data_IF_466302875796
#
_entry.id   IF_466302875796
#
_cell.length_a   1.000
_cell.length_b   1.000
_cell.length_c   1.000
_cell.angle_alpha   90.00
_cell.angle_beta   90.00
_cell.angle_gamma   90.00
#
_symmetry.space_group_name_H-M   'P 1'
#
loop_
_entity.id
_entity.type
_entity.pdbx_description
1 polymer ?
#
# COMPACT_ATOMS: atom_id res chain seq x y z
N UNK A 1 12.04 2.89 -0.03
CA UNK A 1 10.70 2.44 0.29
C UNK A 1 9.77 3.38 0.21
N UNK A 2 10.36 4.64 1.13
CA UNK A 2 9.06 5.73 1.58
C UNK A 2 8.90 6.46 0.66
N UNK A 3 10.37 7.07 -0.21
CA UNK A 3 9.98 7.87 -1.00
C UNK A 3 9.88 6.87 -2.32
N UNK A 4 9.58 5.78 -2.81
CA UNK A 4 8.96 4.88 -3.95
C UNK A 4 7.20 5.51 -3.45
N UNK A 5 6.34 5.18 -2.18
CA UNK A 5 5.27 5.18 -1.67
C UNK A 5 5.16 6.70 -2.36
N UNK A 6 5.73 7.63 -1.37
CA UNK A 6 5.49 9.00 -1.97
C UNK A 6 5.47 9.78 -3.17
N UNK A 7 6.14 8.66 -4.71
CA UNK A 7 6.52 9.53 -5.90
C UNK A 7 4.98 8.34 -6.21
N UNK A 8 4.68 7.01 -6.11
CA UNK A 8 4.05 6.70 -6.92
C UNK A 8 2.48 5.76 -6.04
N UNK A 9 2.39 5.72 -5.48
CA UNK A 9 0.98 5.10 -4.75
C UNK A 9 -0.16 5.92 -5.07
N UNK A 10 -0.10 7.15 -4.54
CA UNK A 10 -1.84 8.33 -4.98
C UNK A 10 -1.40 7.97 -5.99
N UNK A 11 -0.24 8.73 -7.32
CA UNK A 11 -0.64 9.08 -8.60
C UNK A 11 -1.31 7.72 -9.45
N UNK A 12 -0.15 6.48 -9.27
CA UNK A 12 -0.60 4.94 -9.76
C UNK A 12 -1.87 4.67 -9.51
N UNK A 13 -2.15 4.57 -8.13
CA UNK A 13 -3.62 4.01 -8.25
C UNK A 13 -4.75 5.12 -8.27
N UNK A 14 -4.67 6.77 -8.34
CA UNK A 14 -5.97 6.99 -8.48
C UNK A 14 -5.95 6.96 -10.42
N UNK A 15 -4.91 7.11 -10.72
CA UNK A 15 -4.80 6.59 -12.24
C UNK A 15 -5.26 5.26 -12.86
N UNK A 16 -5.19 4.01 -12.27
CA UNK A 16 -5.46 2.90 -12.82
C UNK A 16 -6.98 2.52 -11.79
N UNK A 17 -7.60 2.71 -10.70
CA UNK A 17 -8.42 2.33 -10.06
C UNK A 17 -9.11 3.60 -9.69
N UNK A 18 -8.91 4.80 -9.55
CA UNK A 18 -9.56 5.75 -9.51
C UNK A 18 -9.42 6.82 -7.99
N UNK A 19 -10.61 7.31 -7.38
CA UNK A 19 -10.18 7.64 -6.12
C UNK A 19 -10.92 6.38 -4.87
N UNK A 20 -10.17 6.87 -4.07
CA UNK A 20 -10.41 5.69 -2.66
C UNK A 20 -10.12 4.55 -2.87
N UNK A 21 -9.18 4.12 -3.91
CA UNK A 21 -8.18 2.48 -3.78
C UNK A 21 -7.87 2.39 -2.70
N UNK A 22 -8.08 0.74 -2.95
CA UNK A 22 -7.29 -0.20 -1.86
C UNK A 22 -6.07 -0.95 -2.40
N UNK A 23 -5.56 0.08 -1.45
CA UNK A 23 -3.83 -0.35 -1.48
C UNK A 23 -3.54 -1.58 -0.19
N UNK A 24 -2.81 -2.28 -1.37
CA UNK A 24 -2.44 -3.41 -0.78
C UNK A 24 -0.60 -4.02 -0.51
N UNK A 25 -0.26 -4.20 0.86
CA UNK A 25 1.14 -4.46 0.70
C UNK A 25 1.10 -5.79 1.60
N UNK A 26 2.46 -6.35 1.60
CA UNK A 26 2.80 -7.60 2.37
C UNK A 26 3.44 -6.90 3.76
N UNK A 27 3.62 -7.58 4.87
CA UNK A 27 3.92 -7.30 6.35
C UNK A 27 5.44 -7.64 5.70
N UNK A 28 6.49 -7.53 4.91
CA UNK A 28 7.99 -7.71 5.13
C UNK A 28 8.22 -6.60 5.69
N UNK A 29 9.57 -6.86 6.36
CA UNK A 29 9.85 -5.94 7.22
C UNK A 29 10.76 -4.90 6.73
N UNK A 30 10.51 -4.72 5.71
CA UNK A 30 11.17 -3.79 4.40
C UNK A 30 10.45 -2.61 4.22
N UNK A 31 8.96 -3.20 5.01
CA UNK A 31 7.39 -2.20 4.52
C UNK A 31 7.08 -2.06 6.16
N UNK A 32 7.61 -2.87 6.98
CA UNK A 32 6.69 -2.41 8.29
C UNK A 32 7.42 -1.13 9.04
N UNK A 33 8.52 -0.37 8.34
CA UNK A 33 9.27 0.79 8.91
C UNK A 33 7.78 1.38 9.40
N UNK A 34 7.96 2.18 10.79
CA UNK A 34 7.69 2.97 11.15
C UNK A 34 6.83 4.36 10.13
N UNK A 35 8.16 4.61 10.13
CA UNK A 35 7.90 5.87 8.84
C UNK A 35 6.82 5.67 7.69
N UNK A 36 7.04 4.50 7.33
CA UNK A 36 6.18 3.87 6.24
C UNK A 36 4.85 3.67 6.39
N UNK A 37 4.63 3.08 7.81
CA UNK A 37 3.35 2.77 8.17
C UNK A 37 2.56 4.63 8.56
N UNK A 38 3.53 5.14 8.93
CA UNK A 38 2.66 6.59 9.49
C UNK A 38 2.73 7.24 8.47
N UNK A 39 3.19 6.99 7.18
CA UNK A 39 3.35 7.81 6.18
C UNK A 39 1.50 7.11 5.34
N UNK A 40 1.55 5.82 5.42
CA UNK A 40 0.26 5.34 4.41
C UNK A 40 -1.43 5.29 5.42
N UNK A 41 -0.73 5.84 6.80
CA UNK A 41 -2.04 5.97 7.91
C UNK A 41 -2.44 7.56 7.57
N UNK A 42 -1.49 8.62 7.30
CA UNK A 42 -2.16 9.84 7.29
C UNK A 42 -2.38 9.78 5.62
N UNK A 43 -2.43 8.81 4.66
CA UNK A 43 -3.12 8.57 3.26
C UNK A 43 -4.64 8.35 3.56
N UNK A 44 -4.34 7.07 4.09
CA UNK A 44 -6.04 6.97 5.02
C UNK A 44 -6.42 7.64 5.53
N UNK A 45 -6.18 8.58 6.47
CA UNK A 45 -6.84 9.20 7.30
C UNK A 45 -7.62 10.83 6.47
N UNK A 46 -6.75 10.65 5.13
CA UNK A 46 -7.29 11.58 4.29
C UNK A 46 -7.97 11.38 3.12
N UNK A 47 -8.47 9.73 3.24
CA UNK A 47 -8.94 9.23 2.41
C UNK A 47 -8.01 9.09 0.76
N UNK A 48 -7.15 8.83 0.53
CA UNK A 48 -6.57 9.10 -0.72
C UNK A 48 -6.63 7.44 -0.88
N UNK A 49 -6.33 6.96 -0.23
CA UNK A 49 -6.15 5.76 -0.32
C UNK A 49 -7.02 4.85 1.30
N UNK A 50 -7.47 3.79 1.00
CA UNK A 50 -7.88 2.87 1.79
C UNK A 50 -6.65 1.68 1.96
N UNK A 51 -6.20 1.35 3.15
CA UNK A 51 -5.03 0.23 3.23
C UNK A 51 -6.04 -0.88 3.70
N UNK A 52 -5.78 -2.30 2.73
CA UNK A 52 -5.91 -3.32 2.91
C UNK A 52 -5.43 -3.96 4.24
N UNK A 53 -5.63 -4.79 4.91
CA UNK A 53 -4.92 -5.40 5.96
C UNK A 53 -4.65 -6.97 5.19
N UNK A 54 -2.90 -7.26 5.77
CA UNK A 54 -2.21 -7.95 4.74
C UNK A 54 -2.95 -9.35 6.39
N UNK A 55 -2.23 -10.41 6.30
CA UNK A 55 -1.86 -11.62 6.98
C UNK A 55 -0.73 -12.20 6.60
N UNK A 56 0.24 -12.18 7.71
CA UNK A 56 1.67 -12.41 7.06
C UNK A 56 1.66 -14.15 6.55
N UNK A 57 2.50 -14.23 6.03
CA UNK A 57 3.24 -15.29 4.77
C UNK A 57 1.97 -15.89 3.80
N UNK A 58 0.82 -15.09 4.01
CA UNK A 58 -0.01 -15.12 2.51
C UNK A 58 0.41 -14.60 1.31
N UNK A 59 1.61 -15.55 0.93
CA UNK A 59 1.94 -14.96 -0.37
C UNK A 59 0.90 -15.47 -1.54
N UNK A 60 0.52 -16.56 -1.11
CA UNK A 60 -0.82 -17.04 -1.86
C UNK A 60 -1.48 -16.50 -2.14
N UNK A 61 -2.30 -15.47 -1.26
CA UNK A 61 -3.32 -13.93 -1.97
C UNK A 61 -2.49 -12.82 -2.60
N UNK A 62 -1.07 -12.98 -3.23
CA UNK A 62 -1.12 -11.86 -3.64
C UNK A 62 -1.14 -11.89 -5.29
N UNK A 63 -2.21 -11.28 -6.21
CA UNK A 63 -2.06 -11.88 -7.33
C UNK A 63 -0.54 -11.49 -8.65
N UNK A 64 0.00 -10.77 -7.62
CA UNK A 64 1.65 -10.26 -8.42
C UNK A 64 2.33 -11.46 -8.58
N UNK A 65 2.11 -12.30 -7.37
CA UNK A 65 3.22 -13.23 -7.71
C UNK A 65 2.73 -14.63 -8.68
N UNK A 66 1.61 -14.34 -9.14
CA UNK A 66 1.03 -15.17 -10.52
C UNK A 66 1.44 -14.69 -11.70
N UNK A 67 2.22 -12.92 -12.12
CA UNK A 67 2.37 -12.85 -13.34
C UNK A 67 3.69 -13.28 -13.93
#
# INVERSE_FOLDING_TARGET
YLDILKNHTVSSGKRINGRNFVFMHDDDFKHSAKVCIHYLRELETNNDIKIMRWLPQSSDFNPIEKL
#
